data_IF_466047188037
#
_entry.id   IF_466047188037
#
_cell.length_a   1.000
_cell.length_b   1.000
_cell.length_c   1.000
_cell.angle_alpha   90.00
_cell.angle_beta   90.00
_cell.angle_gamma   90.00
#
_symmetry.space_group_name_H-M   'P 1'
#
loop_
_entity.id
_entity.type
_entity.pdbx_description
1 polymer ?
#
# COMPACT_ATOMS: atom_id res chain seq x y z
N UNK A 1 -9.56 1.46 -6.61
CA UNK A 1 -11.24 1.22 -5.34
C UNK A 1 -10.46 2.60 -4.56
N UNK A 2 -11.44 3.41 -4.13
CA UNK A 2 -11.05 4.49 -3.08
C UNK A 2 -12.71 4.55 -2.35
N UNK A 3 -12.22 4.78 -0.80
CA UNK A 3 -13.47 5.44 0.21
C UNK A 3 -13.22 5.82 1.17
N UNK A 4 -12.54 7.38 0.63
CA UNK A 4 -11.43 7.61 1.61
C UNK A 4 -9.96 6.88 2.09
N UNK A 5 -9.54 6.58 3.64
CA UNK A 5 -8.58 5.91 4.06
C UNK A 5 -9.33 3.95 4.36
N UNK A 6 -9.00 3.20 4.31
CA UNK A 6 -9.38 1.98 4.01
C UNK A 6 -8.41 0.84 4.19
N UNK A 7 -9.03 -0.34 4.83
CA UNK A 7 -8.13 -1.73 4.65
C UNK A 7 -9.04 -2.86 5.05
N UNK A 8 -8.41 -3.94 4.50
CA UNK A 8 -9.15 -5.61 5.18
C UNK A 8 -8.07 -5.90 5.35
N UNK A 9 -8.30 -6.73 6.10
CA UNK A 9 -7.52 -8.06 6.79
C UNK A 9 -8.46 -9.48 6.91
N UNK A 10 -8.11 -10.18 6.10
CA UNK A 10 -9.05 -11.31 6.23
C UNK A 10 -7.89 -12.78 6.71
N UNK A 11 -9.01 -13.88 7.29
CA UNK A 11 -8.11 -15.39 7.58
C UNK A 11 -9.38 -15.84 8.06
N UNK A 12 -8.81 -17.45 7.64
CA UNK A 12 -9.84 -18.60 7.81
C UNK A 12 -9.72 -18.85 9.02
N UNK A 13 -8.60 -18.23 9.60
CA UNK A 13 -8.53 -19.34 10.98
C UNK A 13 -8.97 -18.52 12.23
N UNK A 14 -10.12 -19.01 12.86
CA UNK A 14 -11.22 -18.36 13.98
C UNK A 14 -10.25 -17.44 14.75
N UNK A 15 -9.10 -18.23 15.75
CA UNK A 15 -8.42 -17.48 16.96
C UNK A 15 -7.87 -15.94 16.32
N UNK A 16 -6.87 -15.98 14.89
CA UNK A 16 -6.68 -14.73 14.62
C UNK A 16 -8.04 -13.78 13.97
N UNK A 17 -9.36 -14.33 13.82
CA UNK A 17 -9.70 -13.88 13.52
C UNK A 17 -10.75 -12.84 14.01
N UNK A 18 -10.85 -13.29 15.55
CA UNK A 18 -11.34 -12.92 16.96
C UNK A 18 -10.35 -11.87 17.72
N UNK A 19 -9.36 -12.01 17.48
CA UNK A 19 -7.60 -11.18 17.91
C UNK A 19 -7.70 -10.20 16.81
N UNK A 20 -8.04 -10.13 15.73
CA UNK A 20 -8.25 -8.96 14.89
C UNK A 20 -9.07 -8.04 14.95
N UNK A 21 -10.37 -8.71 15.38
CA UNK A 21 -11.42 -7.93 15.51
C UNK A 21 -11.37 -6.89 16.98
N UNK A 22 -10.67 -7.75 17.83
CA UNK A 22 -10.56 -7.26 19.33
C UNK A 22 -9.73 -6.11 19.26
N UNK A 23 -8.22 -6.11 18.38
CA UNK A 23 -7.45 -5.11 17.90
C UNK A 23 -7.99 -4.04 17.11
N UNK A 24 -8.88 -4.25 16.31
CA UNK A 24 -9.39 -3.40 15.63
C UNK A 24 -10.10 -2.32 16.57
N UNK A 25 -10.87 -2.95 17.54
CA UNK A 25 -12.16 -2.50 19.00
C UNK A 25 -11.30 -1.84 19.96
N UNK A 26 -10.20 -1.40 19.77
CA UNK A 26 -9.58 -1.35 21.36
C UNK A 26 -9.11 -1.90 22.07
N UNK A 27 -8.72 -3.22 21.76
CA UNK A 27 -8.86 -4.70 22.63
C UNK A 27 -9.46 -5.08 23.40
N UNK A 28 -10.73 -4.70 22.94
CA UNK A 28 -11.93 -5.07 23.95
C UNK A 28 -12.23 -6.81 23.53
N UNK A 29 -12.61 -7.46 24.83
CA UNK A 29 -12.67 -8.87 24.43
C UNK A 29 -14.21 -8.98 24.20
N UNK A 30 -15.24 -8.02 24.35
CA UNK A 30 -16.60 -8.22 23.91
C UNK A 30 -16.62 -8.46 21.98
N UNK A 31 -17.71 -9.68 21.94
CA UNK A 31 -17.91 -10.22 20.39
C UNK A 31 -18.83 -9.79 19.77
N UNK A 32 -19.83 -8.79 20.70
CA UNK A 32 -20.78 -7.58 20.48
C UNK A 32 -20.56 -7.31 18.93
N UNK A 33 -21.60 -7.59 18.10
CA UNK A 33 -22.00 -6.87 16.87
C UNK A 33 -22.23 -5.80 17.11
N UNK A 34 -22.07 -4.27 16.30
CA UNK A 34 -22.79 -3.07 16.43
C UNK A 34 -24.07 -3.05 16.94
N UNK A 35 -24.64 -2.71 17.96
CA UNK A 35 -26.39 -2.56 18.18
C UNK A 35 -26.80 -3.61 18.94
N UNK A 36 -26.34 -4.99 18.70
CA UNK A 36 -25.93 -6.11 20.00
C UNK A 36 -25.59 -6.10 20.90
N UNK A 37 -26.50 -6.53 22.24
CA UNK A 37 -25.71 -6.86 23.57
C UNK A 37 -25.82 -7.95 23.69
N UNK A 38 -25.12 -8.47 24.74
CA UNK A 38 -24.84 -10.07 25.80
C UNK A 38 -25.62 -10.85 24.80
N UNK A 39 -24.37 -11.09 23.89
CA UNK A 39 -24.65 -12.11 22.46
C UNK A 39 -23.82 -13.45 23.49
N UNK A 40 -22.76 -13.08 24.20
CA UNK A 40 -22.34 -14.03 25.11
C UNK A 40 -22.97 -14.72 26.37
N UNK A 41 -23.98 -14.33 26.00
CA UNK A 41 -25.00 -14.52 27.56
C UNK A 41 -24.53 -14.57 29.30
N UNK A 42 -22.98 -14.12 28.96
CA UNK A 42 -22.46 -13.60 30.33
C UNK A 42 -22.00 -12.26 30.60
N UNK A 43 -23.02 -11.32 30.03
CA UNK A 43 -22.56 -9.70 30.52
C UNK A 43 -21.77 -9.65 31.69
N UNK A 44 -22.16 -9.73 32.83
CA UNK A 44 -22.13 -9.00 34.27
C UNK A 44 -21.74 -10.16 34.96
N UNK A 45 -21.20 -11.84 34.58
CA UNK A 45 -20.84 -12.86 35.37
C UNK A 45 -19.58 -12.93 35.00
N UNK A 46 -18.58 -12.59 34.52
CA UNK A 46 -16.77 -12.64 35.03
C UNK A 46 -16.63 -11.81 35.67
N UNK A 47 -15.49 -12.24 36.00
CA UNK A 47 -14.42 -11.90 37.11
C UNK A 47 -13.07 -11.08 35.71
N UNK A 48 -12.75 -9.98 35.62
CA UNK A 48 -11.63 -9.43 34.86
C UNK A 48 -10.48 -9.00 35.18
N UNK A 49 -9.23 -9.44 35.90
CA UNK A 49 -8.48 -9.21 36.61
C UNK A 49 -8.75 -8.77 37.77
N UNK A 50 -8.25 -7.15 37.88
CA UNK A 50 -8.52 -6.63 38.97
C UNK A 50 -10.12 -5.49 39.12
N UNK A 51 -10.74 -5.72 38.24
CA UNK A 51 -11.85 -5.51 38.11
C UNK A 51 -12.81 -5.35 38.96
N UNK A 52 -13.97 -4.81 39.49
CA UNK A 52 -14.77 -5.53 40.52
C UNK A 52 -16.18 -6.69 39.88
N UNK A 53 -16.16 -7.31 40.84
CA UNK A 53 -16.82 -8.69 39.79
C UNK A 53 -18.50 -8.21 39.35
N UNK A 54 -18.79 -9.12 38.76
CA UNK A 54 -20.15 -8.58 37.35
C UNK A 54 -19.52 -7.20 36.56
N UNK A 55 -18.59 -6.90 36.45
CA UNK A 55 -18.06 -5.86 35.44
C UNK A 55 -18.42 -6.08 34.40
N UNK A 56 -19.42 -4.93 33.46
CA UNK A 56 -20.03 -5.06 32.64
C UNK A 56 -18.65 -5.68 30.92
N UNK A 57 -18.53 -6.46 31.00
CA UNK A 57 -18.28 -7.39 29.76
C UNK A 57 -17.82 -6.48 28.87
N UNK A 58 -18.85 -5.99 27.99
CA UNK A 58 -18.79 -4.78 27.02
C UNK A 58 -17.30 -4.17 26.85
N UNK A 59 -17.67 -3.30 28.42
CA UNK A 59 -15.94 -2.68 28.72
C UNK A 59 -15.01 -3.17 29.20
N UNK A 60 -14.19 -4.78 29.02
CA UNK A 60 -13.14 -5.46 29.50
C UNK A 60 -12.21 -4.98 28.29
N UNK A 61 -11.36 -4.55 28.56
CA UNK A 61 -10.21 -4.47 27.50
C UNK A 61 -8.77 -5.81 28.23
N UNK A 62 -8.80 -6.57 27.30
CA UNK A 62 -8.03 -7.60 27.56
C UNK A 62 -6.55 -7.32 27.22
N UNK A 63 -6.40 -6.45 26.11
CA UNK A 63 -5.10 -6.10 25.62
C UNK A 63 -5.47 -4.45 24.80
N UNK A 64 -4.06 -3.82 24.89
CA UNK A 64 -4.09 -2.62 23.86
C UNK A 64 -4.68 -2.59 22.41
N UNK A 65 -5.11 -2.10 21.89
CA UNK A 65 -5.54 -1.98 20.33
C UNK A 65 -5.98 -0.81 20.02
N UNK A 66 -6.65 -0.76 18.99
CA UNK A 66 -6.90 0.87 18.08
C UNK A 66 -8.28 1.00 17.64
N UNK A 67 -8.60 2.07 17.25
CA UNK A 67 -9.83 2.33 16.66
C UNK A 67 -9.56 2.36 15.16
N UNK A 68 -10.16 1.02 14.21
CA UNK A 68 -9.66 0.91 13.02
C UNK A 68 -11.48 0.68 12.36
N UNK A 69 -11.79 0.55 13.06
CA UNK A 69 -13.38 0.39 12.35
C UNK A 69 -14.04 1.45 11.69
N UNK A 70 -14.20 0.70 10.22
CA UNK A 70 -15.00 1.46 8.99
C UNK A 70 -16.16 2.04 9.42
N UNK A 71 -16.51 3.02 9.03
CA UNK A 71 -17.46 3.82 8.91
C UNK A 71 -18.71 3.29 8.17
N UNK A 72 -19.88 3.77 8.31
CA UNK A 72 -21.02 3.08 7.31
C UNK A 72 -20.95 4.06 6.05
N UNK A 73 -20.58 5.20 5.96
CA UNK A 73 -20.22 6.16 4.66
C UNK A 73 -19.35 5.62 4.32
N UNK A 74 -17.64 5.42 4.60
CA UNK A 74 -16.91 4.60 4.21
C UNK A 74 -17.25 3.80 3.02
N UNK A 75 -18.16 2.65 4.30
CA UNK A 75 -18.23 1.51 3.34
C UNK A 75 -19.46 1.82 2.07
N UNK A 76 -20.50 2.55 2.18
CA UNK A 76 -20.79 2.60 1.42
C UNK A 76 -20.74 3.63 0.13
N UNK A 77 -19.76 4.25 0.01
CA UNK A 77 -18.21 4.30 -0.78
C UNK A 77 -17.99 3.09 -1.16
N UNK A 78 -17.43 2.44 -0.73
CA UNK A 78 -16.52 0.99 -1.21
C UNK A 78 -17.35 0.63 -1.62
N UNK A 79 -18.84 0.37 -1.64
CA UNK A 79 -19.56 -0.81 -2.19
C UNK A 79 -19.95 -0.38 -3.97
N UNK A 80 -19.95 1.34 -3.50
CA UNK A 80 -20.06 1.90 -5.42
C UNK A 80 -18.93 1.87 -5.88
N UNK A 81 -17.90 1.51 -5.43
CA UNK A 81 -16.18 1.69 -5.89
C UNK A 81 -16.34 0.14 -6.39
N UNK A 82 -16.43 -0.94 -5.26
CA UNK A 82 -16.61 -2.50 -6.27
C UNK A 82 -17.00 -2.50 -7.23
N UNK A 83 -18.58 -1.89 -7.12
CA UNK A 83 -19.01 -2.61 -8.85
C UNK A 83 -18.32 -1.67 -10.46
N UNK A 84 -17.47 -0.47 -9.63
CA UNK A 84 -16.64 -0.27 -10.98
C UNK A 84 -15.06 -0.84 -11.14
N UNK A 85 -14.85 -1.75 -9.75
CA UNK A 85 -13.66 -2.73 -9.71
C UNK A 85 -13.37 -3.37 -11.30
N UNK A 86 -14.24 -3.77 -12.17
CA UNK A 86 -13.74 -5.30 -13.08
C UNK A 86 -13.26 -4.08 -14.30
N UNK A 87 -14.08 -3.02 -14.46
CA UNK A 87 -13.78 -1.76 -15.22
C UNK A 87 -12.50 -1.13 -15.29
N UNK A 88 -12.22 -0.83 -13.74
CA UNK A 88 -10.61 0.12 -13.37
C UNK A 88 -9.54 -1.25 -12.99
N UNK A 89 -9.60 -2.66 -13.61
CA UNK A 89 -8.76 -3.14 -13.35
C UNK A 89 -8.49 -3.58 -15.25
N UNK A 90 -9.19 -3.56 -15.92
CA UNK A 90 -9.18 -3.75 -17.38
C UNK A 90 -8.46 -2.22 -17.54
N UNK A 91 -8.99 -1.36 -17.63
CA UNK A 91 -8.38 -0.08 -18.07
C UNK A 91 -6.36 0.56 -17.67
N UNK A 92 -6.39 -0.27 -16.07
CA UNK A 92 -5.14 -0.34 -15.42
C UNK A 92 -4.12 -1.65 -15.98
N UNK A 93 -4.63 -2.53 -16.67
CA UNK A 93 -3.87 -3.71 -17.18
C UNK A 93 -3.90 -2.91 -19.10
N UNK A 94 -4.89 -2.75 -19.45
CA UNK A 94 -4.43 -1.89 -20.82
C UNK A 94 -3.09 -0.53 -20.95
N UNK A 95 -3.57 0.20 -19.96
CA UNK A 95 -2.28 1.24 -19.80
C UNK A 95 -1.46 0.94 -19.39
N UNK A 96 -0.99 -0.52 -18.34
CA UNK A 96 0.42 -0.60 -18.46
C UNK A 96 1.18 -1.52 -19.47
N UNK A 97 -0.23 -2.20 -20.24
CA UNK A 97 0.53 -2.74 -21.54
C UNK A 97 1.29 -2.11 -22.52
N UNK A 98 0.45 -0.84 -22.89
CA UNK A 98 0.66 0.34 -23.82
C UNK A 98 2.12 0.66 -23.30
N UNK A 99 2.02 1.11 -22.30
CA UNK A 99 3.54 1.99 -21.66
C UNK A 99 4.75 0.85 -21.94
N UNK A 100 4.70 -0.42 -21.56
CA UNK A 100 5.20 -1.60 -21.66
C UNK A 100 5.59 -1.73 -23.70
N UNK A 101 4.58 -1.70 -24.41
CA UNK A 101 4.97 -1.29 -25.49
C UNK A 101 5.67 -0.94 -25.94
N UNK A 102 5.24 0.64 -25.72
CA UNK A 102 5.79 2.16 -26.28
C UNK A 102 6.91 1.75 -25.37
N UNK A 103 7.82 1.83 -24.53
CA UNK A 103 9.05 2.17 -23.92
C UNK A 103 9.90 0.04 -24.39
N UNK A 104 8.79 -0.40 -25.42
CA UNK A 104 10.09 -1.78 -25.51
C UNK A 104 11.28 -1.80 -25.97
N UNK A 105 11.27 -0.65 -26.81
CA UNK A 105 12.92 -0.16 -27.93
C UNK A 105 13.50 0.18 -27.34
N UNK A 106 13.29 0.95 -25.71
CA UNK A 106 14.72 1.75 -24.86
C UNK A 106 15.03 1.13 -23.75
N UNK A 107 14.79 -0.64 -24.13
CA UNK A 107 15.34 -1.17 -22.64
C UNK A 107 16.90 -1.67 -22.95
N UNK A 108 17.73 -1.07 -23.32
CA UNK A 108 19.23 -0.73 -23.41
C UNK A 108 19.42 0.27 -22.26
N UNK A 109 18.54 0.97 -21.94
CA UNK A 109 18.40 2.20 -21.14
C UNK A 109 17.81 1.98 -20.18
N UNK A 110 16.46 1.42 -19.82
CA UNK A 110 15.68 1.41 -18.59
C UNK A 110 15.42 -0.33 -18.85
N UNK A 111 14.95 -0.31 -17.14
CA UNK A 111 14.58 -2.07 -16.89
C UNK A 111 13.55 -1.47 -16.73
N UNK A 112 12.32 -2.14 -17.55
CA UNK A 112 10.72 -1.89 -17.47
C UNK A 112 10.24 -3.39 -16.81
N UNK A 113 9.19 -2.97 -15.77
CA UNK A 113 8.73 -3.85 -14.77
C UNK A 113 8.39 -5.17 -15.50
N UNK A 114 7.73 -6.47 -14.89
CA UNK A 114 7.47 -7.45 -15.62
C UNK A 114 6.74 -8.17 -14.57
N UNK A 115 5.52 -9.18 -14.68
CA UNK A 115 4.58 -9.71 -13.95
C UNK A 115 5.49 -10.99 -13.23
N UNK A 116 5.16 -11.62 -12.18
CA UNK A 116 5.75 -12.74 -12.04
C UNK A 116 5.10 -13.81 -12.51
N UNK A 117 5.32 -14.97 -12.61
CA UNK A 117 4.92 -16.14 -13.28
C UNK A 117 3.62 -16.67 -12.20
N UNK A 118 2.84 -17.07 -13.38
CA UNK A 118 1.28 -17.27 -12.60
C UNK A 118 0.66 -15.93 -11.81
N UNK A 119 0.95 -14.50 -12.18
CA UNK A 119 0.54 -13.43 -11.49
C UNK A 119 -0.62 -12.99 -13.18
N UNK A 120 -1.54 -12.29 -12.59
CA UNK A 120 -2.32 -11.16 -12.95
C UNK A 120 -2.67 -10.00 -12.69
N UNK A 121 -1.49 -9.32 -12.25
CA UNK A 121 -1.63 -7.77 -11.57
C UNK A 121 -2.61 -7.14 -12.81
N UNK A 122 -3.64 -5.99 -11.54
CA UNK A 122 -3.73 -4.81 -11.86
C UNK A 122 -2.58 -3.88 -11.04
N UNK A 123 -2.12 -3.16 -12.41
CA UNK A 123 -0.66 -2.55 -11.34
C UNK A 123 -1.16 -1.20 -10.92
N UNK A 124 -0.97 -0.82 -9.76
CA UNK A 124 -0.39 0.56 -9.31
C UNK A 124 -0.03 1.73 -10.28
N UNK A 125 1.50 1.15 -10.72
CA UNK A 125 1.86 2.43 -11.41
C UNK A 125 2.59 1.40 -12.42
N UNK A 126 3.40 2.30 -12.92
CA UNK A 126 4.54 1.45 -14.54
C UNK A 126 5.70 2.18 -13.90
N UNK A 127 6.69 1.03 -13.06
CA UNK A 127 7.98 1.41 -12.26
C UNK A 127 8.65 1.45 -13.33
N UNK A 128 9.81 2.17 -13.86
CA UNK A 128 10.74 1.92 -14.20
C UNK A 128 12.27 2.44 -13.19
N UNK A 129 13.14 1.60 -14.23
CA UNK A 129 14.93 1.66 -13.18
C UNK A 129 15.92 2.31 -14.63
N UNK A 130 16.41 3.28 -14.65
CA UNK A 130 17.14 4.06 -14.97
C UNK A 130 18.54 2.58 -15.20
N UNK A 131 19.07 2.46 -16.26
CA UNK A 131 20.47 1.93 -16.20
C UNK A 131 21.68 2.95 -16.10
N UNK A 132 23.15 2.18 -16.09
CA UNK A 132 24.34 3.34 -15.80
C UNK A 132 24.31 4.03 -16.94
N UNK A 133 24.65 5.40 -16.80
CA UNK A 133 24.72 6.64 -17.36
C UNK A 133 24.07 7.34 -17.44
N UNK A 134 22.65 7.18 -16.84
CA UNK A 134 21.19 8.22 -16.79
C UNK A 134 21.30 8.43 -15.34
N UNK A 135 20.98 9.83 -15.08
CA UNK A 135 20.43 10.45 -13.90
C UNK A 135 19.25 10.61 -13.75
N UNK A 136 18.53 9.67 -13.01
CA UNK A 136 17.49 9.45 -12.85
C UNK A 136 16.82 10.31 -11.87
N UNK A 137 17.23 11.56 -11.51
CA UNK A 137 17.30 13.10 -10.65
C UNK A 137 16.87 13.98 -12.04
N UNK A 138 17.42 13.84 -12.92
CA UNK A 138 16.77 14.43 -14.21
C UNK A 138 15.78 14.40 -15.15
N UNK A 139 16.02 13.05 -15.05
CA UNK A 139 14.46 12.32 -15.89
C UNK A 139 13.13 12.28 -15.50
N UNK A 140 13.21 12.77 -13.87
CA UNK A 140 12.29 13.00 -13.11
C UNK A 140 11.74 14.37 -12.99
N UNK A 141 12.75 15.14 -12.98
CA UNK A 141 12.29 16.76 -13.08
C UNK A 141 12.11 17.08 -14.32
N UNK A 142 12.76 16.41 -15.38
CA UNK A 142 12.26 16.92 -16.91
C UNK A 142 10.61 16.31 -17.24
N UNK A 143 9.93 15.18 -16.91
CA UNK A 143 9.01 14.44 -16.75
C UNK A 143 8.00 15.40 -15.80
N UNK A 144 7.95 15.69 -14.92
CA UNK A 144 7.31 16.61 -13.93
C UNK A 144 7.05 18.02 -14.83
N UNK A 145 8.45 18.85 -15.36
CA UNK A 145 8.38 20.09 -16.14
C UNK A 145 7.33 19.67 -17.17
N UNK A 146 7.24 18.52 -17.84
CA UNK A 146 6.12 17.85 -18.72
C UNK A 146 4.76 18.17 -18.63
N UNK A 147 4.71 18.13 -17.10
CA UNK A 147 2.95 17.95 -16.21
C UNK A 147 3.27 16.05 -16.08
N UNK A 148 4.01 15.14 -16.11
CA UNK A 148 3.90 14.05 -15.74
C UNK A 148 4.22 13.43 -14.35
N UNK A 149 3.09 13.56 -13.31
CA UNK A 149 3.72 13.01 -12.57
C UNK A 149 4.23 11.99 -11.94
N UNK A 150 5.67 11.81 -11.66
CA UNK A 150 6.18 10.97 -10.61
C UNK A 150 6.34 10.50 -9.70
N UNK A 151 6.70 9.71 -8.88
CA UNK A 151 6.82 9.12 -7.73
C UNK A 151 8.44 8.22 -7.80
N UNK A 152 8.84 8.36 -6.37
CA UNK A 152 10.01 7.51 -6.18
C UNK A 152 9.97 6.46 -5.87
N UNK A 153 10.36 4.98 -5.59
CA UNK A 153 9.78 4.04 -5.48
C UNK A 153 9.75 4.17 -4.26
N UNK A 154 8.72 4.47 -3.11
CA UNK A 154 8.27 5.30 -1.68
C UNK A 154 9.64 5.70 -0.85
N UNK A 155 9.79 4.91 0.21
CA UNK A 155 10.78 5.51 1.41
C UNK A 155 12.28 4.87 0.95
N UNK A 156 12.68 3.70 -0.03
CA UNK A 156 13.60 3.62 -0.63
C UNK A 156 14.59 2.87 0.59
N UNK A 157 15.64 2.76 1.01
CA UNK A 157 16.66 2.70 1.81
C UNK A 157 16.23 3.57 3.31
N UNK A 158 15.00 2.84 3.82
CA UNK A 158 14.72 3.27 5.23
C UNK A 158 15.80 3.35 6.17
N UNK A 159 16.60 2.46 6.48
CA UNK A 159 17.82 2.63 7.38
C UNK A 159 19.07 3.70 6.91
N UNK A 160 18.32 5.03 6.04
CA UNK A 160 19.33 5.83 5.36
C UNK A 160 18.54 7.29 5.47
N UNK A 161 17.33 6.78 6.02
CA UNK A 161 16.26 7.85 6.69
C UNK A 161 17.03 8.20 8.13
N UNK A 162 16.64 10.12 8.27
CA UNK A 162 16.68 10.84 9.55
C UNK A 162 16.09 10.35 10.62
N UNK A 163 15.20 9.08 10.99
CA UNK A 163 14.51 8.69 11.95
C UNK A 163 15.22 7.94 12.48
N UNK A 164 16.44 6.94 11.70
CA UNK A 164 17.30 6.03 12.20
C UNK A 164 18.83 6.90 12.30
N UNK A 165 18.73 7.86 12.44
CA UNK A 165 20.31 9.00 12.68
C UNK A 165 20.17 7.69 14.67
N UNK A 166 20.21 8.26 15.38
CA UNK A 166 20.09 8.26 16.53
C UNK A 166 20.46 6.71 16.92
N UNK A 167 19.56 5.48 16.33
CA UNK A 167 19.62 3.97 16.21
C UNK A 167 21.11 3.78 15.71
N UNK A 168 21.44 4.63 14.95
CA UNK A 168 23.00 4.18 13.87
C UNK A 168 23.93 4.68 14.71
N UNK A 169 23.80 6.16 15.44
CA UNK A 169 25.14 6.52 16.53
C UNK A 169 25.17 5.54 17.46
N UNK A 170 24.07 5.11 18.13
CA UNK A 170 23.85 3.87 19.38
C UNK A 170 24.35 2.38 19.02
N UNK A 171 24.12 2.22 17.61
CA UNK A 171 24.54 1.10 17.11
C UNK A 171 23.21 -0.15 17.85
N UNK A 172 22.39 0.15 18.03
CA UNK A 172 20.96 -0.39 18.13
C UNK A 172 19.83 -0.18 17.95
N UNK A 173 18.85 -1.01 17.84
CA UNK A 173 17.10 -0.44 18.07
C UNK A 173 16.68 -0.89 16.61
N UNK A 174 17.56 -1.73 15.46
CA UNK A 174 17.33 -2.51 14.27
C UNK A 174 18.52 -3.27 13.60
N UNK A 175 18.20 -4.21 13.02
CA UNK A 175 19.36 -5.23 11.92
C UNK A 175 19.20 -4.96 10.60
N UNK A 176 20.56 -4.73 10.01
CA UNK A 176 20.46 -4.87 8.67
C UNK A 176 20.82 -6.58 8.40
N UNK A 177 20.29 -7.12 7.52
CA UNK A 177 20.86 -8.46 6.64
C UNK A 177 21.58 -8.41 5.48
N UNK A 178 22.31 -8.42 4.94
CA UNK A 178 22.73 -8.24 3.96
C UNK A 178 23.64 -6.77 3.62
N UNK A 179 23.76 -6.63 2.60
CA UNK A 179 24.43 -5.05 2.06
C UNK A 179 23.58 -4.34 1.86
N UNK A 180 22.20 -4.53 1.65
CA UNK A 180 20.93 -3.97 1.07
C UNK A 180 21.74 -3.10 -0.37
N UNK A 181 22.60 -2.96 -0.85
CA UNK A 181 23.16 -2.71 -2.66
C UNK A 181 21.75 -3.02 -3.63
N UNK A 182 21.10 -3.52 -3.29
CA UNK A 182 19.72 -4.05 -4.53
C UNK A 182 18.72 -2.77 -3.79
N UNK A 183 18.60 -2.52 -2.85
CA UNK A 183 17.32 -1.64 -2.00
C UNK A 183 18.26 -0.41 -2.10
N UNK A 184 19.40 0.24 -2.63
CA UNK A 184 20.12 1.42 -2.35
C UNK A 184 20.07 1.35 -4.16
N UNK A 185 20.16 0.69 -5.32
CA UNK A 185 19.95 0.61 -6.39
C UNK A 185 18.69 1.18 -6.83
N UNK A 186 17.98 0.80 -6.33
CA UNK A 186 16.07 0.38 -6.39
C UNK A 186 15.93 2.29 -5.92
N UNK A 187 16.34 2.43 -4.72
CA UNK A 187 15.97 4.16 -4.29
C UNK A 187 16.65 5.14 -4.90
N UNK A 188 18.02 5.29 -6.08
CA UNK A 188 18.71 5.81 -6.45
C UNK A 188 18.31 5.81 -7.97
N UNK A 189 17.68 4.99 -8.44
CA UNK A 189 17.71 4.89 -9.72
C UNK A 189 15.68 4.35 -10.09
N UNK A 190 15.28 4.32 -9.55
CA UNK A 190 13.59 4.03 -9.98
C UNK A 190 12.86 4.72 -9.73
N UNK A 191 11.67 5.11 -10.22
CA UNK A 191 11.07 5.71 -10.84
C UNK A 191 9.29 4.93 -11.27
N UNK A 192 8.26 5.63 -10.60
CA UNK A 192 7.11 4.78 -11.92
C UNK A 192 6.18 6.54 -11.90
N UNK A 193 5.51 6.36 -13.26
CA UNK A 193 4.03 6.71 -13.29
C UNK A 193 3.14 5.96 -13.30
N UNK A 194 1.50 6.88 -13.26
CA UNK A 194 0.62 6.52 -13.06
C UNK A 194 -0.04 5.79 -13.90
N UNK A 195 -0.84 4.11 -13.87
CA UNK A 195 -1.81 4.10 -14.99
C UNK A 195 -3.26 3.82 -14.39
N UNK A 196 -3.35 4.90 -14.12
CA UNK A 196 -4.81 5.13 -13.27
C UNK A 196 -5.99 5.04 -14.34
N UNK A 197 -7.27 4.27 -14.14
CA UNK A 197 -7.92 4.27 -15.06
C UNK A 197 -8.98 5.67 -16.40
N UNK A 198 -8.09 6.89 -15.35
CA UNK A 198 -8.05 7.81 -16.41
C UNK A 198 -7.15 7.93 -17.08
N UNK A 199 -6.36 7.75 -17.27
CA UNK A 199 -5.17 8.47 -18.80
C UNK A 199 -6.25 7.20 -19.67
N UNK A 200 -6.19 8.27 -20.52
CA UNK A 200 -6.70 7.55 -22.12
C UNK A 200 -5.67 7.75 -22.87
N UNK A 201 -5.69 6.78 -23.95
CA UNK A 201 -4.52 6.17 -24.94
C UNK A 201 -3.40 7.67 -25.54
N UNK A 202 -3.94 8.79 -25.50
CA UNK A 202 -3.21 10.24 -25.70
C UNK A 202 -2.41 10.41 -24.79
N UNK A 203 -2.84 10.54 -23.74
CA UNK A 203 -1.87 10.92 -22.77
C UNK A 203 -0.66 9.68 -22.46
N UNK A 204 -1.20 8.29 -22.46
CA UNK A 204 0.09 6.70 -22.76
C UNK A 204 0.73 7.56 -23.72
N UNK A 205 0.12 7.74 -24.94
CA UNK A 205 1.51 8.09 -25.91
C UNK A 205 2.16 9.38 -25.73
N UNK A 206 1.65 10.17 -24.80
CA UNK A 206 2.54 11.39 -24.86
C UNK A 206 3.53 11.06 -23.35
N UNK A 207 3.07 10.41 -22.69
CA UNK A 207 3.85 9.52 -21.54
C UNK A 207 5.18 9.02 -22.14
N UNK A 208 4.94 7.91 -23.28
CA UNK A 208 6.21 7.14 -23.74
C UNK A 208 6.74 8.01 -24.59
N UNK A 209 6.49 8.97 -25.06
CA UNK A 209 7.31 9.45 -25.81
C UNK A 209 8.08 11.12 -24.90
N UNK A 210 7.63 11.86 -23.85
CA UNK A 210 8.05 12.89 -23.16
C UNK A 210 9.75 11.59 -22.36
N UNK A 211 9.15 9.87 -21.88
CA UNK A 211 10.35 9.23 -21.02
C UNK A 211 11.49 9.23 -22.22
N UNK A 212 10.88 8.44 -23.23
CA UNK A 212 12.18 8.50 -24.37
C UNK A 212 13.06 9.72 -24.64
N UNK A 213 12.42 11.02 -24.67
CA UNK A 213 12.94 12.56 -24.97
C UNK A 213 13.87 12.62 -23.19
N UNK A 214 13.26 12.41 -21.71
CA UNK A 214 13.74 12.37 -21.00
C UNK A 214 15.81 11.47 -21.06
N UNK A 215 15.26 10.24 -21.41
CA UNK A 215 16.77 9.21 -21.32
C UNK A 215 17.69 9.02 -22.38
N UNK A 216 17.29 10.45 -23.41
CA UNK A 216 18.26 10.66 -24.38
C UNK A 216 19.19 11.95 -24.29
#
# INVERSE_FOLDING_TARGET
MTMGEGGCVYTNNPLLHRLIRSFRDWGRDCICASGQDNMCGHRFEGQYGQLPEGYDHKFVYSHFGFNLKVTDMQAAVGCEQLKKLPRFIEARRNNWKRLYEGLSDVQDKLILPKPTENSNPSWFGFIMTVKEGIDCVEVVKYLEEKGIQTRRLFGGNLVKHPCFDDMRKNGYGYRVVGDLKNTDTIMEKSFWVGVYPGIDDKKVDYIVKCVKEAIN
#
